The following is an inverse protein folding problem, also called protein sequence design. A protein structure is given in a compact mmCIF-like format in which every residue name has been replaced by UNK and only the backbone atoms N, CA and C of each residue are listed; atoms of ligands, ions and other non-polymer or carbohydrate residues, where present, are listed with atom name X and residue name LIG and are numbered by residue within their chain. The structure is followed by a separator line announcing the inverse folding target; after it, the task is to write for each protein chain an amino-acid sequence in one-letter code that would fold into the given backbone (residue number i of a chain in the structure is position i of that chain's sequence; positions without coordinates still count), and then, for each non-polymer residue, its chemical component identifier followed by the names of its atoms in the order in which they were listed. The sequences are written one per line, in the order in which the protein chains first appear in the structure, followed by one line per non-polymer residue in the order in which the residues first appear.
data_IF_572529784053
#
_entry.id   IF_572529784053
#
_cell.length_a   1.000
_cell.length_b   1.000
_cell.length_c   1.000
_cell.angle_alpha   90.00
_cell.angle_beta   90.00
_cell.angle_gamma   90.00
#
_symmetry.space_group_name_H-M   'P 1'
#
loop_
_entity.id
_entity.type
_entity.pdbx_description
1 polymer ?
#
# COMPACT_ATOMS: atom_id res chain seq x y z
N UNK A 1 -27.96 20.25 -0.17
CA UNK A 1 -26.35 20.57 -0.33
C UNK A 1 -26.10 20.18 -1.44
N UNK A 2 -25.35 21.27 -2.21
CA UNK A 2 -25.12 21.21 -3.43
C UNK A 2 -23.92 20.26 -3.42
N UNK A 3 -23.47 19.34 -4.62
CA UNK A 3 -22.05 18.90 -4.61
C UNK A 3 -21.42 19.30 -6.24
N UNK A 4 -21.07 20.01 -6.33
CA UNK A 4 -20.41 20.39 -7.85
C UNK A 4 -20.08 19.38 -8.25
N UNK A 5 -19.96 18.69 -9.86
CA UNK A 5 -19.65 17.50 -10.25
C UNK A 5 -19.00 18.42 -11.64
N UNK A 6 -16.84 18.70 -11.70
CA UNK A 6 -16.67 19.28 -12.34
C UNK A 6 -16.67 18.30 -13.85
N UNK A 7 -16.78 19.90 -14.79
CA UNK A 7 -17.22 19.81 -16.35
C UNK A 7 -15.70 19.02 -17.50
N UNK A 8 -14.64 18.85 -16.30
CA UNK A 8 -12.98 18.71 -16.99
C UNK A 8 -13.12 17.30 -17.83
N UNK A 9 -14.05 16.26 -16.76
CA UNK A 9 -13.68 14.64 -17.20
C UNK A 9 -14.29 15.17 -18.26
N UNK A 10 -15.51 15.81 -18.88
CA UNK A 10 -15.80 15.27 -20.28
C UNK A 10 -15.04 15.66 -21.33
N UNK A 11 -14.36 16.95 -21.24
CA UNK A 11 -13.09 17.02 -22.35
C UNK A 11 -12.10 15.68 -22.05
N UNK A 12 -11.61 15.26 -21.56
CA UNK A 12 -10.46 14.38 -21.39
C UNK A 12 -11.28 13.03 -22.04
N UNK A 13 -12.62 12.49 -22.29
CA UNK A 13 -12.42 11.43 -23.02
C UNK A 13 -12.73 11.83 -24.30
N UNK A 14 -13.22 13.20 -24.99
CA UNK A 14 -13.31 13.75 -25.99
C UNK A 14 -11.91 13.67 -27.32
N UNK A 15 -10.99 13.98 -26.56
CA UNK A 15 -9.57 13.60 -27.30
C UNK A 15 -9.02 12.22 -27.41
N UNK A 16 -9.50 11.71 -26.63
CA UNK A 16 -8.79 9.75 -26.35
C UNK A 16 -9.66 9.51 -27.92
N UNK A 17 -11.34 9.86 -27.83
CA UNK A 17 -11.71 9.25 -28.88
C UNK A 17 -11.16 10.04 -30.51
N UNK A 18 -10.89 11.01 -30.76
CA UNK A 18 -10.72 11.61 -31.67
C UNK A 18 -9.03 11.32 -32.65
N UNK A 19 -7.90 11.02 -31.42
CA UNK A 19 -6.78 10.60 -31.69
C UNK A 19 -6.88 8.69 -32.22
N UNK A 20 -7.49 8.21 -31.75
CA UNK A 20 -8.00 6.79 -32.17
C UNK A 20 -8.25 6.73 -33.06
N UNK A 21 -8.76 7.33 -34.21
CA UNK A 21 -9.95 7.70 -35.01
C UNK A 21 -8.32 7.90 -36.27
N UNK A 22 -7.45 8.49 -36.06
CA UNK A 22 -6.54 9.10 -36.76
C UNK A 22 -5.46 8.29 -36.75
N UNK A 23 -5.34 6.54 -36.45
CA UNK A 23 -4.63 5.65 -35.99
C UNK A 23 -5.22 4.36 -37.14
N UNK A 24 -6.09 4.66 -37.24
CA UNK A 24 -6.64 3.07 -37.98
C UNK A 24 -7.31 3.64 -39.01
N UNK A 25 -6.75 4.74 -39.70
CA UNK A 25 -7.36 5.17 -41.24
C UNK A 25 -6.38 5.23 -42.59
N UNK A 26 -5.17 3.78 -42.47
CA UNK A 26 -4.62 3.72 -43.44
C UNK A 26 -4.15 2.74 -43.66
N UNK A 27 -5.11 1.96 -44.68
CA UNK A 27 -4.72 0.53 -45.21
C UNK A 27 -4.03 0.81 -46.04
N UNK A 28 -3.06 0.01 -45.47
CA UNK A 28 -2.02 -0.58 -46.70
C UNK A 28 -1.26 -2.37 -45.82
N UNK A 29 -1.83 -3.10 -46.19
CA UNK A 29 -1.14 -4.77 -46.15
C UNK A 29 -1.57 -5.41 -47.07
N UNK A 30 -1.55 -5.33 -48.09
CA UNK A 30 -0.81 -6.10 -49.31
C UNK A 30 0.23 -7.42 -48.74
N UNK A 31 -0.22 -9.09 -49.08
CA UNK A 31 0.08 -10.20 -49.51
C UNK A 31 0.95 -10.40 -49.09
N UNK A 32 0.76 -11.52 -47.34
CA UNK A 32 1.87 -12.32 -47.09
C UNK A 32 2.38 -13.48 -47.92
N UNK A 33 3.58 -13.91 -48.36
CA UNK A 33 3.95 -14.67 -48.88
C UNK A 33 4.87 -15.90 -47.40
N UNK A 34 4.51 -16.78 -47.00
CA UNK A 34 5.14 -17.72 -46.28
C UNK A 34 6.67 -18.02 -47.09
N UNK A 35 7.42 -18.56 -46.23
CA UNK A 35 8.98 -19.16 -46.69
C UNK A 35 8.96 -20.11 -45.60
N UNK A 36 8.80 -21.31 -45.54
CA UNK A 36 10.30 -22.09 -45.07
C UNK A 36 11.11 -22.50 -44.79
N UNK A 37 11.88 -23.12 -43.83
CA UNK A 37 13.05 -22.81 -42.99
C UNK A 37 14.20 -23.69 -43.87
N UNK A 38 15.27 -23.46 -43.73
CA UNK A 38 16.33 -23.94 -43.70
C UNK A 38 17.55 -23.22 -43.35
N UNK A 39 18.31 -23.54 -42.40
CA UNK A 39 19.81 -23.39 -42.38
C UNK A 39 20.51 -22.24 -42.67
N UNK A 40 21.16 -21.60 -41.53
CA UNK A 40 22.87 -20.98 -42.02
C UNK A 40 23.41 -19.63 -41.62
N UNK A 41 24.14 -19.89 -40.42
CA UNK A 41 24.64 -18.96 -40.11
C UNK A 41 25.93 -19.37 -40.69
N UNK A 42 26.88 -18.08 -41.20
CA UNK A 42 27.26 -16.68 -40.26
C UNK A 42 27.22 -15.31 -41.17
N UNK A 43 27.51 -14.15 -40.39
CA UNK A 43 28.14 -12.85 -40.51
C UNK A 43 28.06 -11.70 -40.15
N UNK A 44 29.00 -10.91 -39.53
CA UNK A 44 29.00 -9.81 -39.26
C UNK A 44 28.58 -8.33 -40.25
N UNK A 45 27.60 -7.55 -39.73
CA UNK A 45 27.55 -6.37 -40.74
C UNK A 45 27.12 -5.12 -39.25
N UNK A 46 28.14 -4.98 -38.89
CA UNK A 46 27.88 -3.79 -37.79
C UNK A 46 27.13 -2.73 -38.08
N UNK A 47 26.05 -2.28 -37.65
CA UNK A 47 25.32 -1.06 -37.69
C UNK A 47 24.92 -0.42 -36.28
N UNK A 48 26.13 0.71 -36.69
CA UNK A 48 26.21 1.56 -35.26
C UNK A 48 25.03 2.54 -35.67
N UNK A 49 23.72 2.42 -34.97
CA UNK A 49 22.64 3.60 -35.55
C UNK A 49 22.64 4.06 -33.75
N UNK A 50 22.81 5.06 -33.24
CA UNK A 50 22.45 6.32 -32.20
C UNK A 50 21.41 5.79 -31.85
N UNK A 51 21.40 6.09 -30.37
CA UNK A 51 20.83 5.92 -28.96
C UNK A 51 19.82 7.19 -29.42
N UNK A 52 18.71 6.65 -29.78
CA UNK A 52 17.41 7.60 -29.31
C UNK A 52 16.04 7.45 -28.67
N UNK A 53 16.35 7.27 -27.10
CA UNK A 53 14.85 7.38 -25.90
C UNK A 53 14.25 6.58 -26.91
N UNK A 54 14.30 5.53 -26.44
CA UNK A 54 12.85 4.29 -25.52
C UNK A 54 13.04 4.88 -24.19
N UNK A 55 12.02 5.81 -23.70
CA UNK A 55 11.74 5.93 -22.32
C UNK A 55 10.72 5.04 -21.76
N UNK A 56 11.44 4.14 -21.00
CA UNK A 56 10.48 3.13 -20.60
C UNK A 56 9.96 3.52 -19.23
N UNK A 57 9.57 4.74 -19.55
CA UNK A 57 8.84 5.87 -18.33
C UNK A 57 7.65 5.32 -17.89
N UNK A 58 6.48 5.31 -18.95
CA UNK A 58 5.26 5.21 -18.69
C UNK A 58 4.36 3.84 -18.16
N UNK A 59 5.32 3.02 -18.18
CA UNK A 59 4.98 1.50 -17.53
C UNK A 59 4.96 1.70 -16.18
N UNK A 60 6.18 2.56 -15.51
CA UNK A 60 5.90 2.67 -14.07
C UNK A 60 5.39 3.54 -13.61
N UNK A 61 4.40 4.77 -14.19
CA UNK A 61 3.28 5.73 -13.44
C UNK A 61 2.29 4.63 -13.25
N UNK A 62 2.08 3.66 -13.35
CA UNK A 62 0.29 3.27 -13.37
C UNK A 62 0.67 2.10 -11.94
N UNK A 63 2.18 1.67 -11.94
CA UNK A 63 2.27 0.56 -10.76
C UNK A 63 2.11 1.42 -9.80
N UNK A 64 2.10 2.95 -9.21
CA UNK A 64 2.49 3.85 -8.03
C UNK A 64 1.26 4.14 -7.42
N UNK A 65 0.16 3.37 -7.75
CA UNK A 65 -1.17 3.83 -7.44
C UNK A 65 -1.75 3.23 -6.47
N UNK A 66 -1.21 1.72 -7.15
CA UNK A 66 -1.96 0.43 -6.18
C UNK A 66 -1.24 0.57 -4.99
N UNK A 67 -2.09 0.22 -4.10
CA UNK A 67 -2.01 -0.18 -2.62
C UNK A 67 -1.41 1.58 -1.74
N UNK A 68 -2.50 2.16 -1.59
CA UNK A 68 -2.80 2.03 0.56
C UNK A 68 -2.72 1.04 1.47
N UNK A 69 -1.61 -0.15 0.86
CA UNK A 69 -1.72 -0.39 2.26
C UNK A 69 -0.58 0.26 3.21
N UNK A 70 -1.70 -0.24 4.66
CA UNK A 70 -0.76 -0.04 5.81
C UNK A 70 0.30 0.07 5.72
N UNK A 71 1.01 1.80 6.19
CA UNK A 71 2.00 1.64 6.19
C UNK A 71 2.76 1.55 7.83
N UNK A 72 2.44 0.54 7.80
CA UNK A 72 3.44 0.00 9.09
C UNK A 72 4.17 -0.74 8.51
N UNK A 73 5.52 -1.40 9.34
CA UNK A 73 6.41 -1.26 9.06
C UNK A 73 6.69 -2.40 8.22
N UNK A 74 6.82 -2.98 7.72
CA UNK A 74 6.67 -4.71 7.03
C UNK A 74 7.06 -5.14 8.05
N UNK A 75 8.02 -5.19 9.07
CA UNK A 75 8.50 -6.17 10.02
C UNK A 75 7.75 -6.37 11.21
N UNK A 76 6.32 -5.54 11.23
CA UNK A 76 5.71 -5.98 12.19
C UNK A 76 4.82 -6.87 11.89
N UNK A 77 4.85 -7.55 12.78
CA UNK A 77 4.11 -9.18 12.90
C UNK A 77 2.66 -8.55 13.74
N UNK A 78 1.82 -9.00 13.08
CA UNK A 78 0.30 -9.51 13.79
C UNK A 78 0.07 -10.73 14.73
N UNK A 79 -0.91 -10.92 15.50
CA UNK A 79 -0.55 -11.90 16.28
C UNK A 79 -2.00 -12.72 15.87
N UNK A 80 -2.51 -12.55 15.09
CA UNK A 80 -3.95 -13.82 14.29
C UNK A 80 -4.63 -14.17 14.65
N UNK A 81 -4.45 -14.27 16.60
CA UNK A 81 -5.16 -15.50 17.03
C UNK A 81 -6.76 -15.17 17.48
N UNK A 82 -7.73 -16.09 17.63
CA UNK A 82 -9.09 -16.07 17.53
C UNK A 82 -9.28 -14.83 18.62
N UNK A 83 -10.36 -13.68 17.97
CA UNK A 83 -10.39 -12.56 18.66
C UNK A 83 -11.38 -13.43 20.28
N UNK A 84 -11.01 -12.50 21.20
CA UNK A 84 -11.83 -13.02 22.28
C UNK A 84 -13.06 -11.73 22.57
N UNK A 85 -13.44 -11.44 23.91
CA UNK A 85 -14.39 -10.59 24.29
C UNK A 85 -13.82 -9.25 24.69
N UNK A 86 -12.59 -9.12 24.50
CA UNK A 86 -12.08 -7.81 24.92
C UNK A 86 -11.61 -6.88 24.21
N UNK A 87 -12.14 -5.80 24.43
CA UNK A 87 -12.05 -4.77 23.53
C UNK A 87 -10.94 -4.17 23.00
N UNK A 88 -10.15 -3.32 22.25
CA UNK A 88 -9.14 -3.43 21.75
C UNK A 88 -8.68 -1.87 22.57
N UNK A 89 -7.31 -1.02 22.71
CA UNK A 89 -7.37 -0.08 23.12
C UNK A 89 -6.24 0.76 22.32
N UNK A 90 -6.50 2.34 21.89
CA UNK A 90 -4.98 3.11 21.61
C UNK A 90 -4.63 4.08 22.88
N UNK A 91 -3.49 4.10 22.29
CA UNK A 91 -2.64 5.00 23.48
C UNK A 91 -3.05 6.53 22.65
N UNK A 92 -2.40 7.76 23.57
CA UNK A 92 -2.78 9.01 23.34
C UNK A 92 -1.71 9.08 21.41
N UNK A 93 -0.57 8.74 21.22
CA UNK A 93 0.05 8.95 20.18
C UNK A 93 -0.87 8.07 18.62
N UNK A 94 -1.68 7.02 19.18
CA UNK A 94 -2.34 6.31 17.68
C UNK A 94 -3.65 6.49 18.21
N UNK A 95 -4.31 7.12 18.63
CA UNK A 95 -5.56 7.85 18.74
C UNK A 95 -6.17 7.92 17.97
N UNK A 96 -7.57 7.40 17.38
CA UNK A 96 -8.28 7.53 15.95
C UNK A 96 -7.96 7.07 14.84
N UNK A 97 -6.35 6.21 15.14
CA UNK A 97 -6.13 5.26 14.19
C UNK A 97 -6.60 4.36 13.79
N UNK A 98 -6.94 3.73 12.69
CA UNK A 98 -7.48 1.93 12.14
C UNK A 98 -6.10 1.53 12.50
N UNK A 99 -6.25 0.28 13.17
CA UNK A 99 -5.28 -0.70 13.81
C UNK A 99 -4.52 -1.51 12.39
N UNK A 100 -4.85 -1.12 11.04
CA UNK A 100 -4.81 -1.87 9.83
C UNK A 100 -4.09 -1.09 9.10
N UNK A 101 -4.76 0.00 8.59
CA UNK A 101 -4.22 0.97 7.59
C UNK A 101 -3.75 2.22 8.37
N UNK A 102 -3.04 2.33 9.73
CA UNK A 102 -3.20 3.47 10.60
C UNK A 102 -4.51 4.85 9.82
N UNK A 103 -4.95 4.79 8.91
CA UNK A 103 -5.33 6.21 8.75
C UNK A 103 -6.50 6.67 9.89
N UNK A 104 -6.59 7.99 9.90
CA UNK A 104 -7.81 8.36 10.83
C UNK A 104 -9.44 8.40 10.22
N UNK A 105 -9.55 7.74 9.20
CA UNK A 105 -10.83 7.95 8.71
C UNK A 105 -12.21 7.19 8.57
N UNK A 106 -13.10 7.52 9.31
CA UNK A 106 -14.30 6.78 9.41
C UNK A 106 -14.70 5.59 9.75
N UNK A 107 -14.06 5.37 11.42
CA UNK A 107 -14.03 4.19 12.10
C UNK A 107 -15.71 3.83 12.31
N UNK A 108 -15.61 2.42 11.95
CA UNK A 108 -16.81 1.69 11.91
C UNK A 108 -17.22 1.04 12.70
N UNK A 109 -15.80 -0.10 12.72
CA UNK A 109 -16.05 -1.53 13.74
C UNK A 109 -15.31 -2.02 14.42
N UNK A 110 -15.52 -1.69 16.00
CA UNK A 110 -15.22 -1.73 17.51
C UNK A 110 -13.91 -3.47 17.25
N UNK A 111 -12.34 -2.94 17.41
CA UNK A 111 -11.43 -3.76 17.44
C UNK A 111 -11.57 -4.72 18.79
N UNK A 112 -11.58 -5.91 18.34
CA UNK A 112 -11.37 -7.19 19.55
C UNK A 112 -10.19 -8.03 19.38
N UNK A 113 -9.57 -7.76 20.73
CA UNK A 113 -8.23 -8.67 21.31
C UNK A 113 -8.95 -10.29 21.64
N UNK A 114 -7.39 -10.98 21.21
CA UNK A 114 -7.63 -12.17 21.74
C UNK A 114 -7.02 -12.27 23.49
N UNK A 115 -7.76 -13.23 23.91
CA UNK A 115 -7.78 -13.43 24.77
C UNK A 115 -6.09 -13.37 26.24
N UNK A 116 -5.05 -14.03 25.17
CA UNK A 116 -4.04 -14.14 25.49
C UNK A 116 -3.12 -12.62 25.40
N UNK A 117 -2.96 -12.10 24.41
CA UNK A 117 -3.17 -10.68 24.34
C UNK A 117 -3.48 -9.83 25.32
N UNK A 118 -4.78 -9.49 25.70
CA UNK A 118 -5.26 -8.88 27.27
C UNK A 118 -5.06 -9.65 28.32
N UNK A 119 -4.38 -10.55 28.56
CA UNK A 119 -3.72 -11.47 29.99
C UNK A 119 -3.05 -10.22 31.01
N UNK A 120 -3.32 -10.00 32.16
CA UNK A 120 -2.27 -9.33 33.55
C UNK A 120 -1.93 -8.07 32.55
N UNK A 121 -0.71 -8.08 32.42
CA UNK A 121 -0.54 -6.95 32.61
C UNK A 121 -0.17 -6.30 31.26
N UNK A 122 -0.63 -6.85 30.01
CA UNK A 122 -1.24 -6.50 28.69
C UNK A 122 -2.31 -5.96 28.61
N UNK A 123 -3.38 -6.02 30.03
CA UNK A 123 -4.88 -5.34 30.07
C UNK A 123 -4.42 -4.10 29.79
N UNK A 124 -5.59 -3.64 28.61
CA UNK A 124 -5.71 -2.36 28.61
C UNK A 124 -4.54 -1.61 28.01
N UNK A 125 -3.39 -2.36 27.32
CA UNK A 125 -2.95 -1.71 26.46
C UNK A 125 -2.88 -1.28 25.22
N UNK A 126 -2.09 0.21 24.33
CA UNK A 126 -2.30 -0.08 22.92
C UNK A 126 -2.04 -0.94 21.82
N UNK A 127 -3.19 -1.67 20.94
CA UNK A 127 -3.00 -2.22 20.04
C UNK A 127 -1.78 -2.69 19.39
N UNK A 128 -1.14 -0.91 19.15
CA UNK A 128 -0.34 -1.02 18.07
C UNK A 128 0.54 -0.42 18.42
N UNK A 129 1.18 0.48 19.90
CA UNK A 129 1.99 1.08 20.18
C UNK A 129 2.78 -0.02 21.90
N UNK A 130 1.70 -0.84 22.47
CA UNK A 130 1.78 -1.15 23.51
C UNK A 130 2.66 -1.02 24.81
N UNK A 131 2.00 0.44 24.63
CA UNK A 131 1.79 1.52 25.44
C UNK A 131 0.34 1.67 26.12
N UNK A 132 0.01 2.05 27.20
CA UNK A 132 -0.97 2.72 27.93
C UNK A 132 -2.53 3.16 26.96
N UNK A 133 -2.91 2.42 27.31
CA UNK A 133 -4.33 2.33 26.37
C UNK A 133 -5.38 3.67 27.16
N UNK A 134 -5.86 4.26 26.27
CA UNK A 134 -6.94 5.39 26.78
C UNK A 134 -8.44 5.21 25.88
N UNK A 135 -8.06 5.29 24.95
CA UNK A 135 -9.02 5.11 24.15
C UNK A 135 -9.46 3.92 23.35
N UNK A 136 -10.83 3.59 22.86
CA UNK A 136 -10.89 2.29 22.09
C UNK A 136 -10.75 2.53 20.32
N UNK A 137 -10.26 1.24 20.17
CA UNK A 137 -9.50 1.17 19.19
C UNK A 137 -10.75 0.50 17.75
N UNK A 138 -10.43 1.07 16.98
CA UNK A 138 -11.60 0.76 15.79
C UNK A 138 -11.11 0.30 14.42
N UNK A 139 -11.96 0.15 13.77
CA UNK A 139 -11.45 -0.48 12.03
C UNK A 139 -11.97 0.63 11.01
N UNK A 140 -11.86 0.89 9.87
CA UNK A 140 -11.60 1.99 9.30
C UNK A 140 -13.20 1.17 8.34
N UNK A 141 -14.19 1.89 7.63
CA UNK A 141 -15.01 1.68 7.00
C UNK A 141 -14.26 0.76 5.66
N UNK A 142 -13.11 0.98 5.07
CA UNK A 142 -12.93 0.63 3.97
C UNK A 142 -12.10 -0.69 4.36
N UNK A 143 -11.47 -0.52 5.03
CA UNK A 143 -10.74 -2.34 6.06
C UNK A 143 -11.96 -2.71 6.36
N UNK A 144 -13.28 -3.09 6.48
CA UNK A 144 -14.46 -3.48 7.27
C UNK A 144 -14.67 -4.14 5.81
N UNK A 145 -14.66 -3.23 4.52
CA UNK A 145 -15.58 -3.72 3.31
C UNK A 145 -14.32 -4.60 2.63
N UNK A 146 -13.22 -4.50 3.40
CA UNK A 146 -12.01 -5.52 2.97
C UNK A 146 -12.11 -6.49 3.46
N UNK A 147 -12.86 -6.84 4.25
CA UNK A 147 -13.36 -7.86 4.70
C UNK A 147 -11.88 -8.09 6.08
N UNK A 148 -11.00 -7.66 6.48
CA UNK A 148 -9.90 -7.27 6.92
C UNK A 148 -10.12 -7.09 8.51
N UNK A 149 -11.59 -7.52 8.94
CA UNK A 149 -11.61 -7.10 10.71
C UNK A 149 -11.81 -8.67 11.11
N UNK A 150 -12.05 -9.44 10.27
CA UNK A 150 -11.95 -10.84 10.27
C UNK A 150 -10.77 -11.90 10.44
N UNK A 151 -9.75 -11.12 10.41
CA UNK A 151 -8.19 -12.34 10.11
C UNK A 151 -7.93 -12.33 11.52
N UNK A 152 -8.86 -11.55 12.59
CA UNK A 152 -8.46 -12.39 13.72
C UNK A 152 -7.67 -11.05 14.85
N UNK A 153 -7.16 -11.21 15.77
CA UNK A 153 -6.52 -10.56 16.94
C UNK A 153 -5.38 -9.17 15.95
N UNK A 154 -5.69 -8.06 16.19
CA UNK A 154 -4.56 -7.07 15.55
C UNK A 154 -3.89 -6.72 16.29
N UNK A 155 -3.02 -7.42 17.41
CA UNK A 155 -2.44 -7.05 18.41
C UNK A 155 -1.40 -7.35 17.85
N UNK A 156 -0.46 -5.97 17.46
CA UNK A 156 0.94 -6.32 17.15
C UNK A 156 1.89 -6.67 18.47
N UNK A 157 2.60 -7.73 18.29
CA UNK A 157 3.09 -8.80 19.19
C UNK A 157 4.82 -8.32 19.29
N UNK A 158 5.36 -8.16 18.64
CA UNK A 158 6.93 -7.59 18.40
C UNK A 158 6.99 -5.92 18.59
N UNK A 159 8.07 -5.64 19.05
CA UNK A 159 8.67 -4.16 18.65
C UNK A 159 9.31 -3.82 17.58
N UNK A 160 9.16 -3.65 16.72
CA UNK A 160 9.54 -3.23 15.08
C UNK A 160 10.90 -2.42 15.26
N UNK A 161 11.83 -3.22 14.40
CA UNK A 161 13.36 -2.49 13.73
C UNK A 161 13.57 -0.97 14.09
N UNK A 162 12.54 0.19 13.86
CA UNK A 162 12.63 1.56 13.56
C UNK A 162 12.50 1.89 15.38
N UNK A 163 11.90 0.81 16.25
CA UNK A 163 12.07 2.02 17.09
C UNK A 163 13.48 1.11 18.11
N UNK A 164 13.72 -0.05 17.98
CA UNK A 164 14.74 -0.41 18.59
C UNK A 164 16.42 0.88 17.84
N UNK A 165 16.54 0.52 16.80
CA UNK A 165 16.89 1.23 16.05
C UNK A 165 17.39 3.26 16.33
N UNK A 166 15.97 3.41 16.42
CA UNK A 166 16.36 4.85 17.11
C UNK A 166 17.12 5.21 18.65
N UNK A 167 16.70 3.43 19.43
CA UNK A 167 17.20 3.75 20.63
C UNK A 167 18.46 3.56 20.87
N UNK A 168 19.13 2.95 19.99
CA UNK A 168 20.61 2.40 20.11
C UNK A 168 21.46 3.89 19.24
N UNK A 169 21.04 4.24 17.89
CA UNK A 169 21.55 5.44 17.74
C UNK A 169 21.12 6.39 18.81
N UNK A 170 20.20 6.65 19.62
CA UNK A 170 20.37 7.92 20.79
C UNK A 170 21.36 7.43 21.37
N UNK A 171 21.65 6.03 21.99
CA UNK A 171 22.60 6.09 22.69
C UNK A 171 24.09 6.10 22.31
N UNK A 172 24.70 5.69 20.63
CA UNK A 172 25.39 6.05 20.46
C UNK A 172 25.87 7.12 20.72
N UNK A 173 25.22 8.53 20.24
CA UNK A 173 25.67 9.95 20.35
C UNK A 173 25.52 10.43 21.24
N UNK A 174 25.47 9.54 22.25
CA UNK A 174 25.45 10.18 24.04
C UNK A 174 25.64 11.86 24.72
N UNK A 175 24.71 12.37 25.18
CA UNK A 175 24.71 13.61 26.09
C UNK A 175 25.77 14.48 25.45
N UNK A 176 25.68 15.48 24.63
CA UNK A 176 26.50 16.83 25.09
C UNK A 176 25.47 17.31 25.91
N UNK A 177 26.30 17.48 27.33
CA UNK A 177 25.67 18.30 28.34
C UNK A 177 26.12 19.57 27.73
N UNK A 178 24.99 20.39 28.10
CA UNK A 178 25.01 21.41 27.54
C UNK A 178 25.52 22.01 29.23
#
# INVERSE_FOLDING_TARGET
MCFDMDKNLLMCWAWIWTWAWAFFGSGLFSEVPFPSPLHSSPSLASFSFASTVTQPSLFRVLAQVVENMAKHHPDLIMCRKQPGIAIGRLCEKCDGKCVICDSYVRPCTLVRVCDECNYGSFQGRCVICGGVGISDAYYCKECTQQEKDRDGCPKIVNLGSAKTDLFYERKKYGFKKR
#
